data_IF_557057434032
#
_entry.id   IF_557057434032
#
_cell.length_a   1.000
_cell.length_b   1.000
_cell.length_c   1.000
_cell.angle_alpha   90.00
_cell.angle_beta   90.00
_cell.angle_gamma   90.00
#
_symmetry.space_group_name_H-M   'P 1'
#
loop_
_entity.id
_entity.type
_entity.pdbx_description
1 polymer ?
#
# COMPACT_ATOMS: atom_id res chain seq x y z
N UNK A 1 24.92 -4.86 -2.47
CA UNK A 1 23.47 -5.27 -2.36
C UNK A 1 22.50 -4.14 -1.15
N UNK A 2 21.76 -3.85 -1.16
CA UNK A 2 21.30 -3.11 -0.55
C UNK A 2 21.54 -3.85 1.75
N UNK A 3 21.21 -2.59 2.08
CA UNK A 3 21.10 -3.24 3.63
C UNK A 3 19.75 -3.67 3.92
N UNK A 4 20.10 -4.34 5.08
CA UNK A 4 18.05 -5.81 5.29
C UNK A 4 17.50 -4.47 6.66
N UNK A 5 16.75 -4.19 6.03
CA UNK A 5 15.73 -3.66 7.39
C UNK A 5 15.62 -4.64 8.68
N UNK A 6 15.68 -4.00 10.08
CA UNK A 6 15.41 -5.16 11.20
C UNK A 6 14.02 -4.99 11.41
N UNK A 7 13.26 -5.95 11.80
CA UNK A 7 12.14 -6.34 11.77
C UNK A 7 11.28 -4.90 12.46
N UNK A 8 11.78 -4.22 13.62
CA UNK A 8 10.97 -2.82 13.98
C UNK A 8 10.80 -1.62 13.07
N UNK A 9 12.04 -1.93 12.28
CA UNK A 9 12.54 -0.93 11.12
C UNK A 9 11.02 -1.19 9.89
N UNK A 10 11.30 -2.51 9.84
CA UNK A 10 10.10 -2.92 8.67
C UNK A 10 8.75 -2.15 9.74
N UNK A 11 7.85 -2.97 10.55
CA UNK A 11 6.95 -2.32 11.18
C UNK A 11 6.94 -1.17 11.29
N UNK A 12 8.45 -0.28 10.97
CA UNK A 12 7.96 1.28 11.28
C UNK A 12 7.20 1.86 10.09
N UNK A 13 8.29 1.30 9.15
CA UNK A 13 7.81 1.28 7.57
C UNK A 13 6.41 1.12 6.99
N UNK A 14 5.91 0.24 7.45
CA UNK A 14 4.73 -0.51 6.68
C UNK A 14 3.89 0.72 7.65
N UNK A 15 3.65 1.10 8.88
CA UNK A 15 3.05 2.14 8.93
C UNK A 15 3.45 3.23 8.59
N UNK A 16 4.19 3.70 7.65
CA UNK A 16 3.86 5.24 6.85
C UNK A 16 3.21 5.06 5.87
N UNK A 17 3.45 6.52 5.29
CA UNK A 17 2.10 6.43 3.83
C UNK A 17 2.71 6.22 2.75
N UNK A 18 2.95 5.22 2.07
CA UNK A 18 3.31 4.60 0.96
C UNK A 18 1.88 4.13 -0.19
N UNK A 19 2.31 4.42 -1.18
CA UNK A 19 1.56 4.12 -2.33
C UNK A 19 2.33 2.11 -2.35
N UNK A 20 1.27 1.16 -2.14
CA UNK A 20 1.58 0.10 -2.64
C UNK A 20 1.36 -0.94 -3.41
N UNK A 21 1.67 -1.83 -4.36
CA UNK A 21 1.67 -2.35 -5.51
C UNK A 21 1.48 -3.59 -4.94
N UNK A 22 0.17 -4.26 -4.97
CA UNK A 22 -0.74 -5.13 -4.68
C UNK A 22 -0.38 -6.01 -5.67
N UNK A 23 -0.22 -7.16 -5.71
CA UNK A 23 0.10 -8.22 -6.81
C UNK A 23 -1.13 -9.58 -6.66
N UNK A 24 -1.68 -10.19 -7.49
CA UNK A 24 -2.80 -11.31 -7.06
C UNK A 24 -2.64 -11.83 -8.26
N UNK A 25 -3.11 -13.37 -8.76
CA UNK A 25 -2.91 -13.95 -9.43
C UNK A 25 -4.33 -13.98 -10.66
N UNK A 26 -4.39 -13.95 -11.67
CA UNK A 26 -5.04 -14.13 -12.81
C UNK A 26 -5.27 -15.55 -12.78
N UNK A 27 -6.95 -15.63 -13.54
CA UNK A 27 -6.90 -17.04 -13.85
C UNK A 27 -5.85 -17.92 -14.66
N UNK A 28 -5.31 -17.84 -15.92
CA UNK A 28 -4.09 -18.12 -16.57
C UNK A 28 -2.43 -18.20 -15.68
N UNK A 29 -3.02 -17.49 -14.30
CA UNK A 29 -1.50 -17.98 -13.79
C UNK A 29 -0.63 -16.67 -13.61
N UNK A 30 -0.99 -15.58 -14.73
CA UNK A 30 -0.25 -14.33 -14.80
C UNK A 30 -0.63 -13.04 -13.43
N UNK A 31 0.59 -12.92 -13.00
CA UNK A 31 0.88 -11.55 -11.96
C UNK A 31 -0.37 -10.04 -12.50
N UNK A 32 -0.99 -9.96 -11.77
CA UNK A 32 -2.00 -8.50 -11.59
C UNK A 32 -1.35 -7.63 -11.16
N UNK A 33 -0.64 -6.64 -11.08
CA UNK A 33 -0.25 -5.19 -10.30
C UNK A 33 -1.21 -4.26 -10.46
N UNK A 34 -1.94 -3.87 -9.39
CA UNK A 34 -2.63 -2.97 -8.92
C UNK A 34 -2.26 -2.08 -8.01
N UNK A 35 -1.36 -0.55 -7.99
CA UNK A 35 -1.02 0.37 -6.87
C UNK A 35 -2.77 0.72 -5.99
N UNK A 36 -1.92 0.41 -4.61
CA UNK A 36 -3.35 0.68 -3.46
C UNK A 36 -2.98 1.48 -2.69
N UNK A 37 -4.10 2.28 -2.35
CA UNK A 37 -3.87 2.73 -0.56
C UNK A 37 -3.79 1.75 0.42
N UNK A 38 -3.27 1.56 1.36
CA UNK A 38 -3.35 0.20 2.51
C UNK A 38 -3.08 1.04 3.82
N UNK A 39 -3.89 0.24 4.96
CA UNK A 39 -3.76 0.60 6.46
C UNK A 39 -2.70 -0.56 6.91
N UNK A 40 -1.47 -0.23 7.53
CA UNK A 40 -1.14 -1.25 8.29
C UNK A 40 -1.50 -0.88 9.53
N UNK A 41 -2.33 -1.68 10.75
CA UNK A 41 -2.52 -2.00 11.77
C UNK A 41 -2.89 -3.50 12.33
N UNK A 42 -1.90 -3.43 14.07
CA UNK A 42 -2.36 -4.83 14.38
C UNK A 42 -1.76 -6.27 13.58
N UNK A 43 -0.41 -5.95 12.25
CA UNK A 43 0.06 -6.95 11.89
C UNK A 43 -0.66 -7.54 10.76
N UNK A 44 -1.58 -6.77 10.36
CA UNK A 44 -2.81 -7.04 9.27
C UNK A 44 -2.48 -5.95 8.16
N UNK A 45 -3.05 -6.07 7.14
CA UNK A 45 -2.48 -4.85 5.56
C UNK A 45 -3.93 -4.90 5.28
N UNK A 46 -4.61 -3.23 5.53
CA UNK A 46 -6.15 -3.22 4.96
C UNK A 46 -6.02 -2.64 3.39
N UNK A 47 -6.60 -3.22 2.47
CA UNK A 47 -6.87 -2.36 1.19
C UNK A 47 -8.57 -2.54 0.92
N UNK A 48 -8.76 -1.05 0.69
CA UNK A 48 -9.94 -0.94 0.23
C UNK A 48 -10.59 -1.02 -1.28
N UNK A 49 -11.45 -1.76 -1.63
CA UNK A 49 -11.39 -1.79 -3.09
C UNK A 49 -12.91 -1.90 -3.75
N UNK A 50 -13.73 -2.38 -4.85
CA UNK A 50 -14.80 -2.25 -5.06
C UNK A 50 -15.41 -3.87 -5.34
N UNK A 51 -15.76 -4.25 -5.20
CA UNK A 51 -16.55 -5.85 -5.05
C UNK A 51 -16.27 -6.71 -6.10
N UNK A 52 -16.49 -6.08 -7.43
CA UNK A 52 -16.25 -6.15 -8.76
C UNK A 52 -15.11 -6.12 -9.49
N UNK A 53 -14.09 -5.52 -8.82
CA UNK A 53 -12.86 -5.46 -9.28
C UNK A 53 -11.94 -6.64 -9.37
N UNK A 54 -11.42 -6.83 -10.38
CA UNK A 54 -10.27 -7.73 -11.06
C UNK A 54 -9.63 -8.41 -9.73
N UNK A 55 -8.85 -7.28 -9.24
CA UNK A 55 -8.55 -8.53 -7.93
C UNK A 55 -8.92 -8.60 -7.02
N UNK A 56 -10.51 -8.60 -6.88
CA UNK A 56 -11.24 -9.30 -5.14
C UNK A 56 -11.49 -10.33 -6.39
N UNK A 57 -12.00 -10.70 -7.32
CA UNK A 57 -12.39 -11.74 -8.15
C UNK A 57 -10.81 -12.90 -7.99
N UNK A 58 -10.13 -12.48 -8.19
CA UNK A 58 -8.51 -13.10 -8.14
C UNK A 58 -8.50 -13.97 -6.85
N UNK A 59 -8.58 -12.51 -5.86
CA UNK A 59 -7.84 -13.63 -4.35
C UNK A 59 -9.43 -14.25 -4.02
N UNK A 60 -10.40 -14.56 -4.08
CA UNK A 60 -11.53 -15.00 -3.97
C UNK A 60 -11.10 -16.74 -4.70
N UNK A 61 -10.21 -16.78 -5.64
CA UNK A 61 -10.32 -17.92 -5.99
C UNK A 61 -8.58 -18.68 -5.38
N UNK A 62 -7.65 -17.43 -5.63
CA UNK A 62 -5.99 -17.67 -5.20
C UNK A 62 -5.93 -16.65 -4.52
N UNK A 63 -5.95 -17.41 -2.81
CA UNK A 63 -5.93 -15.74 -2.02
C UNK A 63 -4.39 -15.31 -1.36
N UNK A 64 -3.59 -16.20 -2.20
CA UNK A 64 -1.66 -15.49 -1.97
C UNK A 64 -1.54 -14.64 -3.13
N UNK A 65 -1.08 -13.37 -2.31
CA UNK A 65 -0.27 -11.92 -2.85
C UNK A 65 0.61 -11.62 -2.04
N UNK A 66 1.17 -10.80 -2.99
CA UNK A 66 2.44 -9.70 -2.33
C UNK A 66 1.85 -8.60 -2.84
N UNK A 67 2.63 -7.49 -1.83
CA UNK A 67 2.65 -6.48 -2.16
C UNK A 67 4.23 -5.61 -1.86
N UNK A 68 4.54 -4.88 -2.92
CA UNK A 68 5.95 -3.88 -2.69
C UNK A 68 5.55 -2.38 -2.26
N UNK A 69 5.88 -2.38 -1.10
CA UNK A 69 6.21 -0.87 -0.57
C UNK A 69 7.03 -0.39 -0.68
N UNK A 70 7.58 0.66 -1.12
CA UNK A 70 8.70 1.48 -1.14
C UNK A 70 8.64 3.19 -0.96
N UNK A 71 9.50 3.72 -1.00
CA UNK A 71 9.64 5.40 -0.94
C UNK A 71 9.37 5.92 -2.58
N UNK A 72 8.86 6.91 -2.44
CA UNK A 72 8.48 7.36 -4.11
C UNK A 72 9.75 7.95 -4.31
N UNK A 73 10.76 8.04 -3.73
CA UNK A 73 12.16 9.41 -4.03
C UNK A 73 13.15 8.55 -3.33
N UNK A 74 14.25 8.28 -4.31
CA UNK A 74 15.63 7.96 -3.68
C UNK A 74 16.38 9.16 -2.91
N UNK A 75 16.66 8.40 -1.87
CA UNK A 75 17.17 6.78 -1.70
C UNK A 75 16.60 6.18 -1.55
N UNK A 76 16.37 5.31 -1.96
CA UNK A 76 15.29 4.01 -2.08
C UNK A 76 15.70 2.95 -1.07
N UNK A 77 14.47 3.01 -0.33
CA UNK A 77 13.90 2.05 0.86
C UNK A 77 12.74 1.19 0.36
N UNK A 78 12.64 0.11 0.76
CA UNK A 78 11.03 -0.14 0.99
C UNK A 78 11.25 -2.30 1.80
N UNK A 79 9.55 -2.60 1.63
CA UNK A 79 9.21 -3.57 2.02
C UNK A 79 8.39 -4.36 1.10
N UNK A 80 9.04 -5.70 0.73
CA UNK A 80 8.50 -6.82 0.23
C UNK A 80 7.52 -7.77 1.27
N UNK A 81 5.73 -7.49 0.91
CA UNK A 81 5.16 -8.45 1.64
C UNK A 81 4.84 -9.53 0.91
N UNK A 82 4.69 -10.77 1.38
CA UNK A 82 4.33 -11.71 0.70
C UNK A 82 2.96 -12.43 1.93
N UNK A 83 2.10 -12.93 1.54
CA UNK A 83 0.88 -13.34 2.42
C UNK A 83 -0.41 -14.07 1.62
N UNK A 84 -1.43 -13.84 2.60
CA UNK A 84 -2.82 -14.65 2.10
C UNK A 84 -4.20 -13.25 2.22
N UNK A 85 -4.84 -13.36 1.80
CA UNK A 85 -6.19 -12.66 2.27
C UNK A 85 -6.45 -13.47 2.84
N UNK A 86 -6.69 -13.19 4.15
CA UNK A 86 -7.71 -14.15 5.35
C UNK A 86 -8.77 -13.40 5.06
N UNK A 87 -9.75 -12.53 4.69
CA UNK A 87 -10.83 -11.70 5.02
C UNK A 87 -11.34 -10.85 3.77
N UNK A 88 -12.21 -11.67 2.86
CA UNK A 88 -12.78 -9.80 2.48
C UNK A 88 -14.35 -9.62 3.04
N UNK A 89 -13.95 -8.62 3.87
CA UNK A 89 -15.29 -7.97 4.18
C UNK A 89 -16.19 -6.93 3.96
N UNK A 90 -17.35 -6.72 4.03
CA UNK A 90 -17.95 -5.06 3.35
C UNK A 90 -16.79 -3.89 4.39
N UNK A 91 -16.97 -2.89 3.23
CA UNK A 91 -15.93 -1.65 4.13
C UNK A 91 -16.45 -1.57 5.23
N UNK A 92 -15.02 -1.21 6.26
CA UNK A 92 -14.89 -0.63 7.41
C UNK A 92 -14.84 0.92 7.62
N UNK A 93 -15.95 1.38 7.73
CA UNK A 93 -16.03 2.86 7.44
C UNK A 93 -15.13 3.57 8.77
N UNK A 94 -14.78 2.79 10.02
CA UNK A 94 -13.40 3.17 11.02
C UNK A 94 -12.17 3.35 9.89
N UNK A 95 -11.71 2.01 9.32
CA UNK A 95 -10.36 1.89 8.31
C UNK A 95 -10.64 2.55 7.49
N UNK A 96 -11.66 2.64 6.69
CA UNK A 96 -11.20 3.99 5.69
C UNK A 96 -11.64 4.99 5.79
N UNK A 97 -11.99 5.53 7.14
CA UNK A 97 -11.42 7.16 7.61
C UNK A 97 -10.14 7.38 7.75
N UNK A 98 -9.38 6.50 8.54
CA UNK A 98 -8.30 6.73 9.05
C UNK A 98 -7.25 6.68 7.61
N UNK A 99 -7.72 5.67 6.71
CA UNK A 99 -6.70 5.52 5.44
C UNK A 99 -6.54 6.82 4.53
N UNK A 100 -8.23 7.42 4.78
CA UNK A 100 -8.51 8.34 3.72
C UNK A 100 -7.95 9.73 4.41
N UNK A 101 -7.85 10.18 5.68
CA UNK A 101 -6.96 10.98 6.04
C UNK A 101 -5.66 11.17 6.19
N UNK A 102 -4.86 9.63 6.23
CA UNK A 102 -3.22 9.32 5.92
C UNK A 102 -2.93 9.91 4.62
N UNK A 103 -4.13 9.64 3.12
CA UNK A 103 -3.48 9.85 2.22
C UNK A 103 -3.69 10.99 1.62
N UNK A 104 -5.14 11.62 1.68
CA UNK A 104 -5.51 13.27 1.52
C UNK A 104 -5.29 14.01 2.53
N UNK A 105 -5.03 13.50 3.64
CA UNK A 105 -5.05 14.76 4.77
C UNK A 105 -6.86 14.66 5.92
N UNK A 106 -6.65 15.70 6.56
CA UNK A 106 -8.02 15.60 7.45
C UNK A 106 -9.11 16.23 6.93
N UNK A 107 -9.10 17.35 6.12
CA UNK A 107 -10.24 18.19 5.46
C UNK A 107 -10.85 17.48 3.97
N UNK A 108 -9.42 17.01 2.89
CA UNK A 108 -9.46 16.52 2.27
C UNK A 108 -10.51 14.65 1.85
N UNK A 109 -9.99 13.78 3.27
CA UNK A 109 -10.30 12.49 3.42
C UNK A 109 -11.53 13.13 3.68
N UNK A 110 -12.53 13.74 4.74
CA UNK A 110 -13.69 13.80 4.83
C UNK A 110 -14.18 13.72 3.87
N UNK A 111 -14.13 14.81 3.10
CA UNK A 111 -15.08 15.15 2.15
C UNK A 111 -14.81 14.00 1.03
N UNK A 112 -13.68 13.72 0.90
CA UNK A 112 -13.69 12.41 -0.34
C UNK A 112 -14.51 11.02 0.25
N UNK A 113 -14.52 11.00 1.75
CA UNK A 113 -15.50 9.52 1.85
C UNK A 113 -16.86 10.19 2.06
N UNK A 114 -17.64 11.13 2.25
CA UNK A 114 -18.66 11.62 2.26
C UNK A 114 -19.12 11.77 0.70
N UNK A 115 -18.07 12.21 -0.28
CA UNK A 115 -18.79 11.95 -1.47
C UNK A 115 -19.08 11.06 -1.96
N UNK A 116 -17.58 10.04 -1.54
CA UNK A 116 -17.47 8.14 -2.25
C UNK A 116 -18.92 7.82 -1.76
N UNK A 117 -19.40 7.98 -0.86
CA UNK A 117 -20.47 7.21 0.53
C UNK A 117 -21.95 7.72 -0.74
N UNK A 118 -22.22 9.18 -1.09
CA UNK A 118 -23.08 9.64 -2.11
C UNK A 118 -23.52 9.00 -3.25
N UNK A 119 -22.25 8.21 -3.74
CA UNK A 119 -21.99 7.56 -5.33
C UNK A 119 -21.55 6.45 -5.33
N UNK A 120 -22.20 5.77 -3.94
CA UNK A 120 -21.72 3.86 -4.09
C UNK A 120 -23.06 3.37 -5.45
N UNK A 121 -22.64 3.07 -5.75
CA UNK A 121 -23.11 2.44 -6.94
C UNK A 121 -23.65 0.73 -6.39
N UNK A 122 -24.47 1.22 -6.35
CA UNK A 122 -25.67 -0.22 -5.39
C UNK A 122 -25.30 -1.78 -5.71
N UNK A 123 -25.08 -1.25 -7.01
CA UNK A 123 -24.15 -2.74 -7.43
C UNK A 123 -22.90 -3.26 -7.40
N UNK A 124 -21.86 -2.52 -6.84
CA UNK A 124 -20.49 -2.58 -6.29
C UNK A 124 -20.35 -1.85 -5.35
N UNK A 125 -20.43 -2.28 -4.06
CA UNK A 125 -20.24 -2.20 -3.12
C UNK A 125 -18.54 -1.87 -2.92
N UNK A 126 -18.33 -0.94 -2.07
CA UNK A 126 -16.76 -1.46 -1.23
C UNK A 126 -16.37 -2.47 -0.28
N UNK A 127 -15.43 -3.20 -0.42
CA UNK A 127 -15.13 -4.38 -0.10
C UNK A 127 -13.85 -3.91 0.71
N UNK A 128 -13.43 -4.38 1.98
CA UNK A 128 -12.18 -4.55 2.58
C UNK A 128 -11.45 -6.19 2.38
N UNK A 129 -10.03 -5.74 1.90
CA UNK A 129 -9.58 -6.61 1.59
C UNK A 129 -8.42 -6.98 2.86
N UNK A 130 -8.33 -8.41 3.78
CA UNK A 130 -7.90 -7.88 4.81
C UNK A 130 -6.55 -9.03 4.86
N UNK A 131 -5.20 -8.46 4.42
CA UNK A 131 -4.10 -9.30 4.25
C UNK A 131 -3.53 -9.74 5.64
N UNK A 132 -3.15 -11.10 6.04
CA UNK A 132 -1.88 -11.44 6.64
C UNK A 132 -0.77 -11.53 6.15
N UNK A 133 0.22 -11.39 6.39
CA UNK A 133 1.71 -10.82 6.18
C UNK A 133 2.17 -12.31 6.63
N UNK A 134 2.92 -13.27 6.00
CA UNK A 134 3.56 -14.61 6.10
C UNK A 134 4.95 -14.32 6.11
N UNK A 135 5.50 -13.55 5.53
CA UNK A 135 7.25 -12.75 5.29
C UNK A 135 7.20 -11.50 5.22
N UNK A 136 7.81 -10.80 5.67
CA UNK A 136 8.15 -9.41 5.13
C UNK A 136 9.95 -9.26 5.08
N UNK A 137 9.92 -8.59 4.07
CA UNK A 137 11.50 -8.44 3.53
C UNK A 137 12.00 -7.11 3.16
N UNK A 138 12.53 -6.48 4.14
CA UNK A 138 12.76 -5.21 4.20
C UNK A 138 13.87 -4.77 3.40
N UNK A 139 14.13 -3.66 2.80
CA UNK A 139 15.50 -3.48 2.01
C UNK A 139 15.82 -1.70 2.12
N UNK A 140 17.33 -1.20 2.28
CA UNK A 140 17.68 0.23 2.25
C UNK A 140 18.76 0.48 1.32
N UNK A 141 18.48 1.26 0.54
CA UNK A 141 20.08 1.34 -0.16
C UNK A 141 20.76 3.28 0.37
N UNK A 142 20.08 3.57 1.31
CA UNK A 142 20.31 4.84 2.08
C UNK A 142 21.84 5.08 2.32
N UNK A 143 22.17 4.20 3.30
CA UNK A 143 24.06 3.92 3.56
C UNK A 143 24.77 4.26 2.57
N UNK A 144 24.45 3.68 1.38
CA UNK A 144 25.51 3.11 -0.05
C UNK A 144 25.16 4.50 -1.11
N UNK A 145 24.43 5.42 -0.34
CA UNK A 145 24.30 6.54 -1.17
C UNK A 145 25.50 7.46 -0.98
N UNK A 146 26.43 8.21 -1.43
CA UNK A 146 27.35 8.52 -1.55
C UNK A 146 27.10 10.23 -0.84
N UNK A 147 27.89 10.50 -0.08
CA UNK A 147 27.40 12.10 1.02
C UNK A 147 27.09 12.96 -0.40
N UNK A 148 27.73 13.36 -1.52
CA UNK A 148 27.33 14.25 -2.48
C UNK A 148 26.08 13.72 -3.06
N UNK A 149 25.68 12.78 -3.50
CA UNK A 149 24.91 11.87 -3.51
C UNK A 149 22.91 12.26 -2.82
N UNK A 150 23.34 12.21 -1.66
CA UNK A 150 22.61 12.57 -0.70
C UNK A 150 22.03 13.88 -0.02
N UNK A 151 23.52 15.00 -0.69
CA UNK A 151 23.04 16.62 -0.75
C UNK A 151 22.22 16.68 -1.74
N UNK A 152 23.18 16.66 -3.28
CA UNK A 152 22.37 16.64 -4.48
C UNK A 152 20.21 16.07 -3.95
N UNK A 153 20.57 14.83 -3.46
CA UNK A 153 18.96 14.32 -3.61
C UNK A 153 18.36 15.18 -2.84
N UNK A 154 18.57 15.74 -1.40
CA UNK A 154 17.86 17.00 -0.66
C UNK A 154 17.80 18.16 -1.22
N UNK A 155 18.58 18.11 -1.89
CA UNK A 155 18.39 20.04 -2.68
C UNK A 155 16.92 19.10 -4.21
N UNK A 156 17.01 18.41 -4.70
CA UNK A 156 16.08 17.93 -5.55
C UNK A 156 14.42 17.78 -4.72
N UNK A 157 14.53 17.56 -3.61
CA UNK A 157 13.26 17.66 -2.94
C UNK A 157 12.63 18.84 -2.53
N UNK A 158 13.02 20.01 -3.38
CA UNK A 158 12.96 21.36 -3.13
C UNK A 158 12.74 22.15 -4.00
N UNK A 159 12.60 21.43 -5.48
CA UNK A 159 12.91 22.06 -6.72
C UNK A 159 11.40 21.35 -7.11
N UNK A 160 10.65 21.45 -8.22
CA UNK A 160 9.54 21.30 -8.89
C UNK A 160 9.63 20.19 -9.50
N UNK A 161 8.83 19.19 -9.74
CA UNK A 161 9.01 17.41 -10.17
C UNK A 161 10.02 17.75 -11.93
N UNK A 162 9.56 18.18 -12.61
CA UNK A 162 9.95 18.58 -14.18
C UNK A 162 11.37 19.31 -13.78
N UNK A 163 12.27 19.77 -13.09
CA UNK A 163 13.90 19.93 -12.65
C UNK A 163 14.31 18.74 -12.80
#
# INVERSE_FOLDING_TARGET
MPDKLTSAQVERFLRGRHIAVLTTVNPNGAPLQTPVWYLYRDGLIYIRTNSLSAKVRNVRRDPRVSLCVQDERPPYRGVTVTGVVARIEPDRREISTVMSRNYLGMVAGFFYLRLRTRNEIEDDPDMMLVIKAQRKHGWDYRPRTPLVGRVWLAFKRVLPPWL
#
